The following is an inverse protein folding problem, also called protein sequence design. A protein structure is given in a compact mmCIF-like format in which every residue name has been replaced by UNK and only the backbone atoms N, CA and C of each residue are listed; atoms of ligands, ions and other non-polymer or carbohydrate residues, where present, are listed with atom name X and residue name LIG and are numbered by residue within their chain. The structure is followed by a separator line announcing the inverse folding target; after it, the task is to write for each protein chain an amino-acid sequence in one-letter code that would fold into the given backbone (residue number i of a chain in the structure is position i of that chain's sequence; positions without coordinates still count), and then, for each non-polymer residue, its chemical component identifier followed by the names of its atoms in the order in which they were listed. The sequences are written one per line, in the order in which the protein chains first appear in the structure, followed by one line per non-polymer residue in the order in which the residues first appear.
data_IF_706078355695
#
_entry.id   IF_706078355695
#
_cell.length_a   1.000
_cell.length_b   1.000
_cell.length_c   1.000
_cell.angle_alpha   90.00
_cell.angle_beta   90.00
_cell.angle_gamma   90.00
#
_symmetry.space_group_name_H-M   'P 1'
#
loop_
_entity.id
_entity.type
_entity.pdbx_description
1 polymer ?
#
# COMPACT_ATOMS: atom_id res chain seq x y z
N UNK A 1 9.45 -2.37 -18.08
CA UNK A 1 8.76 -3.75 -16.67
C UNK A 1 7.13 -3.34 -17.62
N UNK A 2 7.26 -4.43 -18.14
CA UNK A 2 5.75 -4.79 -18.50
C UNK A 2 4.85 -5.14 -17.49
N UNK A 3 3.87 -3.63 -17.81
CA UNK A 3 2.79 -3.73 -16.67
C UNK A 3 1.71 -5.28 -16.60
N UNK A 4 0.80 -5.19 -15.66
CA UNK A 4 -0.46 -6.17 -15.59
C UNK A 4 -1.27 -5.81 -17.03
N UNK A 5 -1.75 -6.49 -17.46
CA UNK A 5 -2.68 -6.51 -18.77
C UNK A 5 -4.14 -6.60 -18.13
N UNK A 6 -4.16 -6.52 -17.04
CA UNK A 6 -5.65 -6.71 -16.53
C UNK A 6 -6.35 -5.12 -16.57
N UNK A 7 -7.07 -4.68 -17.11
CA UNK A 7 -7.63 -3.05 -17.02
C UNK A 7 -8.23 -2.76 -15.40
N UNK A 8 -8.23 -1.46 -14.81
CA UNK A 8 -9.13 -1.48 -13.67
C UNK A 8 -10.36 -1.04 -14.21
N UNK A 9 -11.62 -1.70 -13.62
CA UNK A 9 -13.10 -2.05 -14.46
C UNK A 9 -13.80 -0.92 -12.93
N UNK A 10 -15.45 -0.58 -13.43
CA UNK A 10 -16.38 -0.48 -12.26
C UNK A 10 -16.29 -1.48 -11.20
N UNK A 11 -16.32 -2.33 -11.36
CA UNK A 11 -16.50 -4.00 -10.94
C UNK A 11 -15.39 -4.02 -9.61
N UNK A 12 -13.83 -4.40 -10.06
CA UNK A 12 -12.86 -4.22 -9.40
C UNK A 12 -13.28 -3.19 -8.03
N UNK A 13 -13.63 -2.18 -8.44
CA UNK A 13 -13.49 -0.67 -7.60
C UNK A 13 -15.05 -1.35 -6.30
N UNK A 14 -15.83 -1.84 -7.07
CA UNK A 14 -16.94 -2.35 -5.99
C UNK A 14 -16.34 -3.88 -5.03
N UNK A 15 -15.52 -5.00 -5.84
CA UNK A 15 -14.69 -5.79 -4.97
C UNK A 15 -13.85 -5.21 -4.17
N UNK A 16 -12.80 -3.91 -4.60
CA UNK A 16 -11.91 -3.58 -3.44
C UNK A 16 -12.74 -2.86 -1.91
N UNK A 17 -14.03 -2.12 -2.22
CA UNK A 17 -14.95 -1.96 -1.06
C UNK A 17 -15.55 -2.98 -0.41
N UNK A 18 -16.09 -3.70 -1.13
CA UNK A 18 -16.54 -5.48 -0.07
C UNK A 18 -15.31 -5.92 0.98
N UNK A 19 -14.12 -5.98 0.12
CA UNK A 19 -12.83 -6.74 0.41
C UNK A 19 -12.32 -5.79 1.56
N UNK A 20 -12.46 -4.65 1.52
CA UNK A 20 -11.85 -3.13 2.55
C UNK A 20 -13.28 -2.57 3.22
N UNK A 21 -14.08 -3.13 3.90
CA UNK A 21 -14.97 -2.22 4.53
C UNK A 21 -14.84 -0.92 5.08
N UNK A 22 -13.83 -0.49 5.33
CA UNK A 22 -13.01 0.44 5.61
C UNK A 22 -13.30 1.70 4.56
N UNK A 23 -13.34 1.52 3.50
CA UNK A 23 -13.06 2.15 2.11
C UNK A 23 -14.99 1.88 1.35
N UNK A 24 -15.59 1.81 2.10
CA UNK A 24 -17.23 1.78 1.67
C UNK A 24 -17.67 3.15 1.42
N UNK A 25 -17.10 4.53 1.96
CA UNK A 25 -18.10 5.47 2.23
C UNK A 25 -17.18 6.08 1.26
N UNK A 26 -18.62 6.99 -0.24
CA UNK A 26 -18.09 7.26 -1.39
C UNK A 26 -17.92 8.58 -1.16
N UNK A 27 -18.19 9.32 0.02
CA UNK A 27 -18.31 10.57 0.21
C UNK A 27 -16.34 10.79 0.84
N UNK A 28 -15.82 10.20 1.32
CA UNK A 28 -14.62 9.97 1.83
C UNK A 28 -13.51 9.55 0.95
N UNK A 29 -14.01 8.59 0.21
CA UNK A 29 -13.60 8.00 -0.70
C UNK A 29 -14.19 7.44 -1.95
N UNK A 30 -13.80 8.67 -2.56
CA UNK A 30 -14.58 8.24 -4.37
C UNK A 30 -14.16 7.09 -5.06
N UNK A 31 -14.52 6.84 -6.13
CA UNK A 31 -14.55 6.01 -7.26
C UNK A 31 -13.09 6.11 -7.95
N UNK A 32 -12.62 7.28 -8.09
CA UNK A 32 -11.61 8.24 -8.89
C UNK A 32 -10.71 7.81 -7.98
N UNK A 33 -10.49 8.26 -6.45
CA UNK A 33 -9.47 7.86 -5.77
C UNK A 33 -9.04 6.23 -6.15
N UNK A 34 -9.76 5.24 -5.78
CA UNK A 34 -9.65 4.10 -5.87
C UNK A 34 -9.44 4.04 -7.27
N UNK A 35 -10.10 3.91 -8.38
CA UNK A 35 -9.64 4.03 -9.62
C UNK A 35 -7.82 4.31 -9.63
N UNK A 36 -8.06 5.33 -9.35
CA UNK A 36 -6.33 5.87 -9.39
C UNK A 36 -5.49 5.13 -8.61
N UNK A 37 -5.54 5.06 -6.89
CA UNK A 37 -4.87 3.57 -6.33
C UNK A 37 -4.96 2.35 -7.06
N UNK A 38 -5.74 1.95 -7.50
CA UNK A 38 -5.61 0.68 -8.13
C UNK A 38 -4.87 0.87 -9.47
N UNK A 39 -4.78 1.15 -10.36
CA UNK A 39 -3.81 1.65 -11.45
C UNK A 39 -2.26 2.41 -11.37
N UNK A 40 -2.23 2.91 -9.85
CA UNK A 40 -0.82 3.14 -9.77
C UNK A 40 -0.59 1.63 -9.41
N UNK A 41 -1.15 0.95 -8.23
CA UNK A 41 -0.79 -0.36 -7.61
C UNK A 41 -0.47 -1.40 -9.07
N UNK A 42 -1.28 -1.18 -10.17
CA UNK A 42 -1.11 -2.28 -11.15
C UNK A 42 0.48 -1.74 -11.63
N UNK A 43 1.14 -0.60 -12.02
CA UNK A 43 2.10 -0.84 -12.28
C UNK A 43 3.18 -1.79 -11.53
N UNK A 44 3.36 -1.57 -10.56
CA UNK A 44 3.90 -2.28 -9.35
C UNK A 44 3.96 -4.42 -9.76
N UNK A 45 2.96 -4.96 -9.88
CA UNK A 45 2.97 -6.00 -10.18
C UNK A 45 3.89 -6.60 -11.54
N UNK A 46 4.31 -6.17 -12.38
CA UNK A 46 4.99 -6.56 -13.46
C UNK A 46 4.23 -7.58 -14.26
N UNK A 47 5.12 -8.13 -15.24
CA UNK A 47 4.43 -9.66 -16.10
C UNK A 47 5.33 -10.78 -14.96
N UNK A 48 5.08 -10.28 -13.77
CA UNK A 48 5.90 -11.43 -13.13
C UNK A 48 4.83 -12.59 -12.88
N UNK A 49 5.19 -13.82 -13.63
CA UNK A 49 4.10 -14.67 -13.49
C UNK A 49 4.20 -15.50 -12.29
N UNK A 50 4.45 -14.82 -11.06
CA UNK A 50 4.75 -15.38 -9.54
C UNK A 50 3.53 -14.96 -9.04
N UNK A 51 2.43 -14.15 -9.59
CA UNK A 51 1.44 -13.37 -8.25
C UNK A 51 0.05 -14.27 -9.01
N UNK A 52 0.03 -15.12 -10.52
CA UNK A 52 -0.51 -16.46 -10.12
C UNK A 52 -1.95 -15.53 -11.07
N UNK A 53 -2.76 -16.14 -11.22
CA UNK A 53 -4.10 -15.19 -12.29
C UNK A 53 -4.43 -14.59 -11.21
N UNK A 54 -5.51 -13.40 -12.06
CA UNK A 54 -6.70 -12.45 -11.24
C UNK A 54 -7.66 -13.18 -10.64
N UNK A 55 -8.40 -13.31 -9.74
CA UNK A 55 -10.20 -14.00 -9.23
C UNK A 55 -10.20 -13.26 -7.80
N UNK A 56 -11.58 -13.75 -7.30
CA UNK A 56 -11.98 -13.26 -6.11
C UNK A 56 -11.25 -14.30 -4.82
N UNK A 57 -10.82 -13.38 -4.51
CA UNK A 57 -9.46 -13.57 -2.87
C UNK A 57 -8.45 -14.10 -3.42
N UNK A 58 -8.25 -14.23 -5.04
CA UNK A 58 -6.78 -15.04 -5.56
C UNK A 58 -5.47 -13.74 -4.52
N UNK A 59 -4.09 -14.77 -4.97
CA UNK A 59 -3.03 -13.99 -4.61
C UNK A 59 -2.54 -12.88 -4.79
N UNK A 60 -3.04 -12.68 -6.39
CA UNK A 60 -3.12 -10.87 -6.93
C UNK A 60 -3.94 -9.94 -6.50
N UNK A 61 -5.07 -10.99 -6.58
CA UNK A 61 -6.03 -9.63 -6.09
C UNK A 61 -5.86 -8.98 -4.37
N UNK A 62 -5.30 -9.51 -3.66
CA UNK A 62 -5.05 -9.67 -2.19
C UNK A 62 -3.92 -8.73 -2.58
N UNK A 63 -3.10 -9.23 -2.97
CA UNK A 63 -1.35 -7.87 -3.39
C UNK A 63 -1.94 -6.57 -3.96
N UNK A 64 -2.58 -6.75 -4.84
CA UNK A 64 -3.04 -5.43 -5.76
C UNK A 64 -4.10 -4.61 -4.52
N UNK A 65 -4.81 -5.15 -4.13
CA UNK A 65 -6.25 -4.44 -3.23
C UNK A 65 -5.45 -3.92 -1.88
N UNK A 66 -4.01 -5.05 -1.57
CA UNK A 66 -3.86 -4.68 -0.77
C UNK A 66 -2.16 -2.89 -0.28
N UNK A 67 -1.76 -3.12 -1.43
CA UNK A 67 -0.70 -2.08 -2.06
C UNK A 67 -1.70 -0.99 -2.50
N UNK A 68 -2.79 -0.98 -2.71
CA UNK A 68 -4.17 0.25 -3.01
C UNK A 68 -4.65 0.89 -2.33
N UNK A 69 -4.99 0.13 -0.85
CA UNK A 69 -5.42 0.20 0.00
C UNK A 69 -3.97 1.51 0.87
N UNK A 70 -2.98 0.63 0.35
CA UNK A 70 -1.63 1.45 1.16
C UNK A 70 -1.76 2.67 0.90
N UNK A 71 -1.99 2.93 -0.99
CA UNK A 71 -1.93 4.28 -0.89
C UNK A 71 -2.92 5.37 -0.62
N UNK A 72 -4.28 4.66 -1.01
CA UNK A 72 -5.18 5.98 -0.36
C UNK A 72 -5.06 6.31 1.11
N UNK A 73 -4.52 5.12 2.03
CA UNK A 73 -4.09 5.79 3.38
C UNK A 73 -2.95 7.00 3.73
N UNK A 74 -1.92 6.44 2.82
CA UNK A 74 -0.70 7.34 2.64
C UNK A 74 -1.70 8.56 2.00
N UNK A 75 -1.89 8.73 0.70
CA UNK A 75 -2.51 9.96 0.20
C UNK A 75 -3.37 10.67 1.32
N UNK A 76 -3.55 9.94 1.83
CA UNK A 76 -5.40 10.85 2.90
C UNK A 76 -4.19 10.99 3.89
N UNK A 77 -3.37 10.71 4.77
CA UNK A 77 -2.66 11.11 5.39
C UNK A 77 -1.63 12.40 5.06
N UNK A 78 -1.30 12.26 4.00
CA UNK A 78 -0.19 13.69 3.59
C UNK A 78 -1.38 14.43 2.83
N UNK A 79 -2.48 14.64 2.23
CA UNK A 79 -3.58 15.44 2.02
C UNK A 79 -4.09 16.16 3.31
N UNK A 80 -4.01 15.73 4.75
CA UNK A 80 -4.30 16.05 5.76
C UNK A 80 -3.38 17.20 6.40
N UNK A 81 -2.35 16.54 6.10
CA UNK A 81 -1.10 17.51 6.54
C UNK A 81 -0.93 18.91 5.38
N UNK A 82 -0.66 18.13 4.42
CA UNK A 82 -0.42 20.13 3.36
C UNK A 82 -1.57 20.60 3.30
N UNK A 83 -2.90 20.23 3.60
CA UNK A 83 -4.15 20.85 4.15
C UNK A 83 -4.18 22.16 5.56
N UNK A 84 -3.29 21.35 6.51
CA UNK A 84 -2.87 21.83 7.71
C UNK A 84 -2.08 23.01 7.79
N UNK A 85 -1.04 22.97 7.34
CA UNK A 85 0.16 23.68 7.23
C UNK A 85 0.79 24.14 5.76
N UNK A 86 0.27 23.46 5.12
CA UNK A 86 0.91 23.87 3.28
C UNK A 86 2.16 22.70 3.08
N UNK A 87 2.44 22.23 4.20
CA UNK A 87 4.03 21.25 3.93
C UNK A 87 3.45 20.03 3.68
N UNK A 88 3.79 19.60 2.46
CA UNK A 88 4.06 17.84 2.25
C UNK A 88 5.40 17.02 3.06
N UNK A 89 4.57 17.17 4.31
CA UNK A 89 5.22 16.30 5.22
C UNK A 89 4.70 15.00 5.30
N UNK A 90 5.83 13.87 4.88
CA UNK A 90 5.66 12.32 4.72
C UNK A 90 5.55 12.00 6.44
N UNK A 91 4.66 11.42 6.90
CA UNK A 91 4.43 10.59 8.02
C UNK A 91 5.72 9.35 7.97
N UNK A 92 7.00 9.91 7.76
CA UNK A 92 8.14 8.87 7.88
C UNK A 92 8.24 8.66 9.67
N UNK A 93 8.81 7.35 10.04
CA UNK A 93 8.98 6.96 11.23
C UNK A 93 10.16 8.33 11.81
N UNK A 94 10.07 8.80 12.66
CA UNK A 94 11.23 9.67 13.04
C UNK A 94 11.71 8.66 14.38
N UNK A 95 13.14 8.00 13.76
CA UNK A 95 13.67 7.35 15.09
C UNK A 95 14.18 7.96 15.85
N UNK A 96 14.50 8.90 16.50
CA UNK A 96 14.91 9.76 17.40
C UNK A 96 14.74 11.46 16.99
N UNK A 97 14.14 11.72 18.40
CA UNK A 97 14.07 13.58 18.08
C UNK A 97 14.76 13.49 19.52
N UNK A 98 15.60 14.53 19.54
CA UNK A 98 16.20 15.01 21.04
C UNK A 98 15.82 16.51 21.36
N UNK A 99 15.12 16.98 22.04
CA UNK A 99 15.07 18.20 22.93
C UNK A 99 16.05 18.39 23.78
N UNK A 100 17.31 19.30 23.87
CA UNK A 100 18.17 19.08 24.63
C UNK A 100 19.08 18.36 25.21
N UNK A 101 18.19 17.95 26.76
CA UNK A 101 19.01 16.50 27.39
C UNK A 101 17.75 15.58 27.10
N UNK A 102 16.81 15.33 26.87
CA UNK A 102 15.81 14.73 26.24
C UNK A 102 16.02 14.11 24.98
N UNK A 103 16.04 12.62 25.51
CA UNK A 103 16.12 11.17 24.09
C UNK A 103 15.13 10.72 24.20
N UNK A 104 13.69 10.72 23.37
CA UNK A 104 12.93 10.14 23.26
C UNK A 104 13.23 8.74 21.85
N UNK A 105 13.29 7.66 22.34
CA UNK A 105 13.45 6.58 21.80
C UNK A 105 12.81 6.05 21.20
N UNK A 106 11.71 5.94 19.98
CA UNK A 106 10.73 4.84 19.78
C UNK A 106 10.73 3.62 19.97
N UNK A 107 10.64 2.29 20.24
CA UNK A 107 10.88 1.25 19.46
C UNK A 107 9.87 1.27 18.00
N UNK A 108 9.93 2.06 17.34
CA UNK A 108 9.89 1.43 15.41
C UNK A 108 10.39 0.04 15.75
N UNK A 109 9.42 -0.74 15.25
CA UNK A 109 9.84 -2.09 14.71
C UNK A 109 11.22 -1.46 14.15
N UNK A 110 12.26 -2.30 14.48
CA UNK A 110 13.94 -1.60 13.73
C UNK A 110 13.18 -1.87 12.33
N UNK A 111 13.40 -0.78 11.47
CA UNK A 111 13.50 -0.96 10.14
C UNK A 111 13.94 -2.19 9.83
N UNK A 112 13.68 -3.69 9.31
CA UNK A 112 13.94 -4.90 9.06
C UNK A 112 16.13 -4.20 8.40
N UNK A 113 16.94 -4.43 8.55
CA UNK A 113 18.02 -3.71 8.49
C UNK A 113 18.70 -4.57 7.03
N UNK A 114 17.27 -4.78 5.91
CA UNK A 114 17.88 -4.77 4.64
C UNK A 114 16.59 -4.39 3.59
N UNK A 115 15.40 -3.39 4.12
CA UNK A 115 14.51 -2.96 3.64
C UNK A 115 15.16 -1.74 2.81
N UNK A 116 14.74 -1.46 1.51
CA UNK A 116 14.80 -0.28 0.35
C UNK A 116 13.87 0.78 1.28
N UNK A 117 14.62 2.33 0.80
CA UNK A 117 13.60 3.23 1.44
C UNK A 117 12.12 3.07 0.64
N UNK A 118 12.04 2.44 -0.04
CA UNK A 118 10.79 2.17 -1.04
C UNK A 118 9.78 1.14 0.13
N UNK A 119 10.17 0.03 0.18
CA UNK A 119 9.86 -1.05 1.51
C UNK A 119 9.47 -0.54 2.73
N UNK A 120 10.27 0.80 3.20
CA UNK A 120 9.97 1.13 4.16
C UNK A 120 9.14 2.20 4.30
N UNK A 121 8.72 2.70 3.33
CA UNK A 121 7.33 3.73 3.03
C UNK A 121 6.87 2.87 3.14
N UNK A 122 6.32 1.51 2.35
CA UNK A 122 5.18 0.49 2.22
C UNK A 122 5.22 0.13 3.61
N UNK A 123 5.59 -0.07 4.28
CA UNK A 123 5.73 -0.67 5.70
C UNK A 123 4.71 0.52 6.40
N UNK A 124 4.42 1.71 6.51
CA UNK A 124 3.81 1.95 7.17
C UNK A 124 2.34 2.72 7.60
N UNK A 125 1.83 1.31 6.79
CA UNK A 125 0.23 0.95 6.93
C UNK A 125 0.42 -0.61 7.19
N UNK A 126 -0.68 -0.65 7.76
CA UNK A 126 -0.85 -2.57 7.75
C UNK A 126 -1.57 -3.31 6.21
N UNK A 127 -1.55 -2.51 5.65
CA UNK A 127 -2.02 -3.13 4.03
C UNK A 127 -0.62 -2.78 3.42
N UNK A 128 0.21 -1.90 3.85
CA UNK A 128 2.06 -2.30 3.23
C UNK A 128 2.30 -3.42 3.15
N UNK A 129 1.84 -3.65 4.62
CA UNK A 129 2.88 -4.67 5.54
C UNK A 129 2.41 -6.26 4.67
N UNK A 130 1.05 -6.33 4.97
CA UNK A 130 0.68 -7.18 3.82
C UNK A 130 0.81 -7.72 2.65
N UNK A 131 0.96 -6.41 1.61
CA UNK A 131 1.65 -6.29 0.50
C UNK A 131 3.14 -6.90 0.21
N UNK A 132 3.58 -6.56 1.40
CA UNK A 132 5.28 -6.69 1.28
C UNK A 132 5.22 -7.87 1.91
N UNK A 133 4.42 -8.68 2.66
CA UNK A 133 4.50 -10.62 3.00
C UNK A 133 4.30 -11.07 2.19
N UNK A 134 2.68 -10.71 1.01
CA UNK A 134 2.29 -11.26 -0.07
C UNK A 134 3.73 -11.30 -1.15
N UNK A 135 4.04 -10.22 -1.61
CA UNK A 135 5.25 -10.02 -2.48
C UNK A 135 6.45 -10.76 -2.14
N UNK A 136 6.59 -10.87 -0.74
CA UNK A 136 7.86 -11.63 -0.51
C UNK A 136 7.48 -13.05 -0.67
N UNK A 137 6.15 -13.52 -0.54
CA UNK A 137 6.16 -14.76 -1.20
C UNK A 137 6.00 -15.49 -2.53
N UNK A 138 5.46 -14.60 -3.26
CA UNK A 138 5.67 -14.26 -4.90
C UNK A 138 6.78 -14.30 -5.29
N UNK A 139 8.06 -13.84 -4.73
CA UNK A 139 9.32 -13.73 -4.93
C UNK A 139 10.21 -15.28 -4.49
N UNK A 140 9.55 -15.77 -3.55
CA UNK A 140 9.97 -17.05 -3.24
C UNK A 140 9.40 -18.31 -4.39
N UNK A 141 8.36 -17.51 -5.58
CA UNK A 141 7.88 -18.80 -6.26
C UNK A 141 6.53 -19.76 -5.48
N UNK A 142 5.83 -19.06 -4.50
CA UNK A 142 4.95 -19.31 -3.84
C UNK A 142 3.94 -19.71 -4.44
N UNK A 143 4.07 -20.32 -6.05
CA UNK A 143 3.02 -20.97 -6.70
C UNK A 143 2.67 -22.51 -6.20
N UNK A 144 1.80 -22.62 -5.47
CA UNK A 144 1.10 -24.42 -5.45
C UNK A 144 0.34 -23.71 -6.44
N UNK A 145 0.17 -24.63 -7.32
CA UNK A 145 -1.01 -24.50 -8.47
C UNK A 145 -1.57 -25.36 -8.17
#
# INVERSE_FOLDING_TARGET
MAELNIPVTSEMVAEFREFYEEFADPAKWSDAKITKALNIAKGEFGTCGNWGIYGPYSFLQRGWFALAAHYLTWNAATTAATGADGSATTPYAVASKSVRDESVSYAVPGANASLTAWEAAVALTPYGLEYLHLRQRAGMGAICV
#
